data_IF_981953093889
#
_entry.id   IF_981953093889
#
_cell.length_a   1.000
_cell.length_b   1.000
_cell.length_c   1.000
_cell.angle_alpha   90.00
_cell.angle_beta   90.00
_cell.angle_gamma   90.00
#
_symmetry.space_group_name_H-M   'P 1'
#
loop_
_entity.id
_entity.type
_entity.pdbx_description
1 polymer ?
#
# COMPACT_ATOMS: atom_id res chain seq x y z
N UNK A 1 -3.93 21.90 -8.88
CA UNK A 1 -3.36 20.35 -8.54
C UNK A 1 -2.77 20.01 -9.93
N UNK A 2 -1.88 18.97 -9.61
CA UNK A 2 -0.89 18.16 -10.56
C UNK A 2 -1.34 17.69 -12.10
N UNK A 3 -1.13 18.83 -13.07
CA UNK A 3 -2.03 18.77 -13.91
C UNK A 3 -0.39 18.28 -15.25
N UNK A 4 0.69 18.87 -14.61
CA UNK A 4 1.97 18.30 -15.12
C UNK A 4 2.79 17.43 -14.86
N UNK A 5 2.47 16.46 -13.97
CA UNK A 5 3.00 15.00 -14.51
C UNK A 5 3.09 14.56 -15.83
N UNK A 6 3.62 14.37 -16.55
CA UNK A 6 3.43 13.50 -17.39
C UNK A 6 3.95 12.41 -17.61
N UNK A 7 2.64 11.21 -17.57
CA UNK A 7 3.23 10.15 -17.87
C UNK A 7 4.29 9.21 -18.30
N UNK A 8 5.12 8.84 -17.98
CA UNK A 8 5.97 7.90 -18.55
C UNK A 8 5.30 6.81 -19.52
N UNK A 9 5.75 7.05 -21.12
CA UNK A 9 5.70 6.45 -22.14
C UNK A 9 5.41 4.86 -22.55
N UNK A 10 4.82 4.04 -22.61
CA UNK A 10 5.41 2.71 -22.46
C UNK A 10 6.90 2.08 -23.22
N UNK A 11 7.05 3.14 -24.26
CA UNK A 11 8.35 2.68 -24.56
C UNK A 11 9.94 3.26 -23.65
N UNK A 12 9.67 4.14 -22.81
CA UNK A 12 10.48 4.61 -22.09
C UNK A 12 10.80 3.71 -21.09
N UNK A 13 9.23 3.40 -20.90
CA UNK A 13 9.31 2.18 -19.71
C UNK A 13 9.92 1.42 -19.55
N UNK A 14 9.53 0.47 -21.06
CA UNK A 14 10.27 -0.88 -21.59
C UNK A 14 11.76 -0.66 -21.63
N UNK A 15 12.35 0.31 -22.53
CA UNK A 15 14.17 0.54 -22.28
C UNK A 15 14.59 0.46 -21.12
N UNK A 16 13.74 0.93 -19.96
CA UNK A 16 14.56 0.95 -18.75
C UNK A 16 14.62 -0.44 -18.17
N UNK A 17 13.71 -1.18 -18.30
CA UNK A 17 14.11 -2.30 -17.57
C UNK A 17 15.03 -3.58 -18.41
N UNK A 18 15.49 -3.24 -19.01
CA UNK A 18 17.10 -3.91 -19.89
C UNK A 18 18.06 -3.78 -18.83
N UNK A 19 18.17 -2.39 -18.09
CA UNK A 19 18.97 -2.51 -16.98
C UNK A 19 18.29 -3.13 -15.59
N UNK A 20 17.57 -3.28 -15.25
CA UNK A 20 17.09 -4.32 -14.21
C UNK A 20 17.43 -5.48 -13.81
N UNK A 21 17.74 -5.98 -12.59
CA UNK A 21 18.30 -7.52 -12.13
C UNK A 21 16.54 -8.18 -12.64
N UNK A 22 16.35 -9.47 -12.54
CA UNK A 22 14.85 -10.32 -12.76
C UNK A 22 14.35 -10.26 -11.36
N UNK A 23 14.60 -10.06 -10.44
CA UNK A 23 14.12 -9.70 -8.97
C UNK A 23 13.47 -8.38 -8.90
N UNK A 24 14.20 -7.36 -9.66
CA UNK A 24 13.31 -6.19 -9.47
C UNK A 24 12.50 -6.26 -10.80
N UNK A 25 12.51 -7.09 -10.81
CA UNK A 25 11.40 -6.98 -12.52
C UNK A 25 10.18 -7.61 -11.94
N UNK A 26 10.08 -9.07 -11.06
CA UNK A 26 9.28 -9.28 -10.39
C UNK A 26 8.61 -8.37 -9.31
N UNK A 27 9.34 -7.83 -8.48
CA UNK A 27 9.12 -6.78 -7.33
C UNK A 27 7.94 -5.72 -7.84
N UNK A 28 8.74 -5.16 -9.57
CA UNK A 28 8.09 -3.89 -10.11
C UNK A 28 6.36 -4.87 -10.74
N UNK A 29 6.26 -5.42 -10.83
CA UNK A 29 4.85 -6.74 -11.25
C UNK A 29 3.87 -6.59 -9.83
N UNK A 30 4.53 -6.79 -9.02
CA UNK A 30 3.76 -6.99 -7.45
C UNK A 30 3.35 -5.52 -6.89
N UNK A 31 4.36 -4.52 -7.24
CA UNK A 31 4.22 -3.46 -6.94
C UNK A 31 2.97 -2.24 -7.75
N UNK A 32 3.15 -3.19 -9.48
CA UNK A 32 1.90 -2.40 -10.09
C UNK A 32 0.80 -3.21 -9.84
N UNK A 33 0.74 -4.47 -9.26
CA UNK A 33 -0.46 -5.03 -8.86
C UNK A 33 -1.36 -4.52 -7.44
N UNK A 34 -0.63 -4.49 -7.11
CA UNK A 34 -0.82 -3.57 -5.58
C UNK A 34 -1.59 -2.36 -5.89
N UNK A 35 -1.08 -1.38 -6.90
CA UNK A 35 -1.56 0.06 -7.41
C UNK A 35 -2.86 -0.36 -8.23
N UNK A 36 -2.65 -1.56 -8.79
CA UNK A 36 -4.62 -1.65 -9.70
C UNK A 36 -5.03 -2.08 -8.76
N UNK A 37 -5.16 -2.48 -7.54
CA UNK A 37 -5.87 -3.18 -6.68
C UNK A 37 -6.57 -2.10 -5.93
N UNK A 38 -5.38 -1.45 -5.01
CA UNK A 38 -6.15 0.29 -4.80
C UNK A 38 -6.70 0.96 -5.56
N UNK A 39 -6.36 1.03 -6.51
CA UNK A 39 -7.26 1.63 -7.50
C UNK A 39 -8.57 1.51 -8.00
N UNK A 40 -8.50 0.00 -7.84
CA UNK A 40 -9.66 -1.06 -8.47
C UNK A 40 -10.81 -0.58 -7.03
N UNK A 41 -10.28 -0.03 -5.81
CA UNK A 41 -11.36 -0.43 -4.86
C UNK A 41 -11.69 0.81 -4.21
N UNK A 42 -10.37 2.22 -4.91
CA UNK A 42 -11.30 3.52 -5.09
C UNK A 42 -11.95 4.04 -5.68
N UNK A 43 -11.95 3.12 -7.23
CA UNK A 43 -12.92 3.54 -8.16
C UNK A 43 -14.65 2.97 -7.39
N UNK A 44 -14.50 1.46 -6.93
CA UNK A 44 -15.70 0.79 -6.22
C UNK A 44 -16.24 1.84 -5.12
N UNK A 45 -15.32 2.56 -4.53
CA UNK A 45 -15.87 3.45 -3.52
C UNK A 45 -16.84 4.68 -4.39
N UNK A 46 -15.88 5.06 -5.32
CA UNK A 46 -15.96 7.04 -6.41
C UNK A 46 -17.36 6.50 -6.80
N UNK A 47 -17.59 4.88 -7.39
CA UNK A 47 -19.21 4.11 -8.05
C UNK A 47 -19.87 4.71 -7.15
N UNK A 48 -19.70 5.04 -5.58
CA UNK A 48 -21.32 5.35 -4.61
C UNK A 48 -22.23 6.88 -5.18
N UNK A 49 -21.10 7.96 -5.14
CA UNK A 49 -21.20 8.97 -5.55
C UNK A 49 -21.44 9.61 -6.19
N UNK A 50 -20.94 8.55 -7.66
CA UNK A 50 -21.39 8.88 -8.62
C UNK A 50 -22.65 8.60 -9.44
N UNK A 51 -23.13 8.08 -8.43
CA UNK A 51 -24.41 6.86 -8.33
C UNK A 51 -25.77 7.46 -7.32
N UNK A 52 -24.93 8.30 -6.74
CA UNK A 52 -26.11 8.79 -5.51
C UNK A 52 -26.32 10.15 -5.75
N UNK A 53 -24.91 11.12 -5.89
CA UNK A 53 -25.20 12.36 -6.44
C UNK A 53 -24.99 12.96 -7.74
N UNK A 54 -24.74 12.22 -8.41
CA UNK A 54 -24.74 12.61 -9.85
C UNK A 54 -23.74 13.25 -10.43
N UNK A 55 -22.77 13.28 -9.40
CA UNK A 55 -21.44 13.88 -9.24
C UNK A 55 -20.72 13.57 -10.56
N UNK A 56 -20.73 14.93 -11.74
CA UNK A 56 -19.72 14.65 -12.83
C UNK A 56 -18.27 14.87 -12.60
N UNK A 57 -17.79 15.30 -11.64
CA UNK A 57 -16.55 15.29 -11.57
C UNK A 57 -15.70 14.02 -10.55
N UNK A 58 -16.71 13.63 -10.02
CA UNK A 58 -16.63 12.01 -9.97
C UNK A 58 -16.55 10.87 -11.06
N UNK A 59 -16.91 11.32 -11.88
CA UNK A 59 -17.13 10.23 -13.07
C UNK A 59 -16.35 10.26 -14.13
N UNK A 60 -15.67 11.73 -13.93
CA UNK A 60 -14.60 11.83 -15.08
C UNK A 60 -13.51 11.33 -14.07
N UNK A 61 -13.23 11.17 -13.10
CA UNK A 61 -12.08 10.95 -12.24
C UNK A 61 -11.91 9.47 -12.18
N UNK A 62 -13.74 8.85 -12.15
CA UNK A 62 -13.33 7.59 -12.45
C UNK A 62 -13.13 7.09 -14.02
N UNK A 63 -13.08 7.65 -14.86
CA UNK A 63 -12.49 7.14 -16.44
C UNK A 63 -11.60 7.43 -15.99
N UNK A 64 -10.52 8.50 -15.56
CA UNK A 64 -9.56 8.58 -16.08
C UNK A 64 -8.40 7.42 -15.16
N UNK A 65 -8.81 7.27 -13.92
CA UNK A 65 -8.85 5.70 -13.32
C UNK A 65 -8.51 4.94 -13.86
N UNK A 66 -9.73 4.50 -15.12
CA UNK A 66 -9.66 3.16 -15.21
C UNK A 66 -8.61 3.51 -16.68
N UNK A 67 -8.51 4.67 -17.12
CA UNK A 67 -7.04 4.64 -17.88
C UNK A 67 -5.97 4.18 -17.62
N UNK A 68 -5.40 4.85 -16.25
CA UNK A 68 -4.37 4.55 -15.62
C UNK A 68 -4.31 3.27 -15.51
N UNK A 69 -5.49 2.31 -14.77
CA UNK A 69 -5.37 0.58 -14.75
C UNK A 69 -4.87 0.08 -16.26
N UNK A 70 -5.37 0.63 -17.22
CA UNK A 70 -4.89 0.17 -18.73
C UNK A 70 -3.40 0.13 -19.03
N UNK A 71 -3.38 1.55 -18.44
CA UNK A 71 -1.60 1.80 -18.07
C UNK A 71 -0.62 0.75 -17.43
N UNK A 72 -1.37 0.79 -16.66
CA UNK A 72 -0.53 -0.35 -15.18
C UNK A 72 -0.74 -1.57 -15.88
N UNK A 73 -1.85 -2.14 -16.35
CA UNK A 73 -1.38 -3.30 -17.29
C UNK A 73 -0.90 -3.72 -18.26
N UNK A 74 -0.73 -2.32 -19.28
CA UNK A 74 0.32 -2.86 -20.29
C UNK A 74 2.23 -2.47 -19.74
N UNK A 75 2.23 -2.04 -18.77
CA UNK A 75 3.25 -2.21 -18.02
C UNK A 75 3.55 -3.35 -17.48
N UNK A 76 2.34 -3.99 -16.70
CA UNK A 76 2.69 -5.71 -16.14
C UNK A 76 3.14 -6.16 -17.67
N UNK A 77 2.55 -6.23 -18.64
CA UNK A 77 2.58 -7.14 -19.96
C UNK A 77 4.36 -6.70 -20.38
N UNK A 78 4.77 -5.74 -19.96
CA UNK A 78 6.18 -5.09 -20.73
C UNK A 78 7.31 -6.00 -19.83
N UNK A 79 6.92 -5.75 -18.65
CA UNK A 79 8.06 -6.93 -17.79
C UNK A 79 7.67 -8.28 -17.48
N UNK A 80 6.77 -8.65 -17.85
CA UNK A 80 6.76 -9.95 -18.64
C UNK A 80 7.24 -10.41 -20.17
N UNK A 81 7.15 -9.25 -20.97
CA UNK A 81 7.82 -9.75 -21.97
C UNK A 81 9.73 -9.73 -21.92
N UNK A 82 9.77 -9.00 -21.15
CA UNK A 82 11.12 -8.94 -20.68
C UNK A 82 11.82 -10.31 -20.20
N UNK A 83 10.92 -10.66 -19.15
CA UNK A 83 11.40 -11.36 -19.09
C UNK A 83 10.95 -13.15 -19.31
N UNK A 84 10.02 -12.99 -20.38
CA UNK A 84 10.09 -14.22 -21.02
C UNK A 84 10.80 -14.51 -22.76
N UNK A 85 10.15 -13.27 -23.17
CA UNK A 85 10.71 -13.27 -24.73
C UNK A 85 12.34 -12.64 -24.52
N UNK A 86 13.12 -11.75 -23.86
CA UNK A 86 14.47 -10.98 -24.03
C UNK A 86 15.58 -12.06 -23.06
N UNK A 87 14.87 -12.62 -21.57
CA UNK A 87 15.74 -13.07 -20.89
C UNK A 87 15.85 -14.63 -20.93
N UNK A 88 14.54 -15.26 -21.47
CA UNK A 88 14.47 -16.41 -21.61
C UNK A 88 14.16 -17.29 -20.33
N UNK A 89 13.12 -16.55 -19.55
CA UNK A 89 13.09 -17.19 -18.16
C UNK A 89 11.79 -17.23 -17.66
N UNK A 90 11.20 -18.65 -17.33
CA UNK A 90 9.78 -18.47 -17.04
C UNK A 90 9.10 -17.32 -16.31
N UNK A 91 8.43 -17.14 -16.64
CA UNK A 91 7.05 -16.09 -15.25
C UNK A 91 6.59 -16.66 -14.31
N UNK A 92 6.89 -16.88 -13.38
CA UNK A 92 6.26 -17.50 -12.02
C UNK A 92 5.89 -16.27 -11.23
N UNK A 93 4.63 -16.28 -11.05
CA UNK A 93 4.35 -14.73 -10.07
C UNK A 93 4.96 -15.48 -9.14
N UNK A 94 6.30 -15.00 -8.45
CA UNK A 94 6.82 -16.10 -7.01
C UNK A 94 6.23 -15.34 -6.39
N UNK A 95 5.61 -16.93 -5.97
CA UNK A 95 4.59 -17.70 -4.55
C UNK A 95 5.49 -17.21 -3.69
N UNK A 96 5.24 -16.33 -3.17
CA UNK A 96 5.65 -15.32 -1.85
C UNK A 96 5.65 -16.68 -1.02
N UNK A 97 7.72 -16.81 -0.42
CA UNK A 97 8.32 -17.94 -0.47
C UNK A 97 8.03 -17.51 1.52
N UNK A 98 7.35 -17.76 1.99
CA UNK A 98 6.87 -17.71 3.15
C UNK A 98 7.93 -18.61 3.56
N UNK A 99 9.07 -18.89 3.72
CA UNK A 99 9.35 -19.73 4.31
C UNK A 99 9.33 -19.50 5.77
N UNK A 100 8.24 -20.59 5.92
CA UNK A 100 8.11 -20.25 7.54
C UNK A 100 8.85 -21.43 8.25
N UNK A 101 10.06 -20.86 8.84
CA UNK A 101 10.85 -21.29 9.70
C UNK A 101 9.76 -22.36 10.78
N UNK A 102 9.78 -23.85 10.31
CA UNK A 102 9.31 -24.52 11.19
C UNK A 102 10.11 -24.95 12.36
N UNK A 103 10.06 -24.47 13.63
CA UNK A 103 10.05 -25.42 14.75
C UNK A 103 10.98 -26.20 15.26
N UNK A 104 11.51 -25.50 16.74
CA UNK A 104 11.96 -26.88 17.25
C UNK A 104 11.76 -26.14 18.93
N UNK A 105 11.23 -25.92 19.57
CA UNK A 105 10.43 -26.60 20.72
C UNK A 105 11.30 -27.14 22.02
N UNK A 106 10.67 -26.69 23.24
CA UNK A 106 10.78 -27.26 24.59
C UNK A 106 11.27 -26.20 25.68
N UNK A 107 10.89 -25.99 26.87
CA UNK A 107 11.63 -25.38 27.73
C UNK A 107 11.05 -24.86 28.62
N UNK A 108 10.17 -25.61 29.44
CA UNK A 108 8.78 -25.28 30.39
C UNK A 108 9.72 -24.51 31.75
N UNK A 109 9.02 -23.55 32.57
CA UNK A 109 9.43 -22.80 33.36
C UNK A 109 8.55 -22.49 34.49
N UNK A 110 7.94 -22.05 35.10
CA UNK A 110 6.55 -22.11 35.67
C UNK A 110 7.32 -21.11 37.11
N UNK A 111 6.82 -20.00 37.39
CA UNK A 111 6.18 -19.58 38.61
C UNK A 111 5.56 -17.91 38.71
N UNK A 112 4.80 -18.00 39.30
CA UNK A 112 3.64 -16.23 39.19
C UNK A 112 4.03 -15.35 40.07
N UNK A 113 4.26 -14.61 40.22
CA UNK A 113 4.05 -13.43 41.36
C UNK A 113 3.01 -12.69 41.36
N UNK A 114 2.13 -12.70 42.40
CA UNK A 114 1.64 -11.62 42.49
C UNK A 114 1.83 -10.47 43.58
N UNK A 115 1.36 -9.44 43.75
CA UNK A 115 1.06 -8.66 45.00
C UNK A 115 0.49 -7.20 44.21
N UNK A 116 -0.99 -6.78 44.17
CA UNK A 116 -1.45 -6.61 45.78
C UNK A 116 -0.91 -4.63 45.75
N UNK A 117 -1.62 -3.85 45.80
CA UNK A 117 -2.56 -2.78 46.32
C UNK A 117 -1.34 -2.00 46.94
N UNK A 118 -1.74 -0.24 47.07
CA UNK A 118 -1.43 0.54 47.99
C UNK A 118 -0.46 2.00 47.43
N UNK A 119 -1.12 2.73 47.42
CA UNK A 119 -1.48 3.84 48.39
C UNK A 119 -1.59 5.51 48.07
N UNK A 120 -2.76 6.08 48.74
CA UNK A 120 -3.20 7.01 48.14
C UNK A 120 -2.52 7.84 49.13
N UNK A 121 -2.07 9.68 49.19
CA UNK A 121 -2.12 10.79 49.91
C UNK A 121 -1.50 11.58 49.06
N UNK A 122 -2.25 13.16 48.74
CA UNK A 122 -2.62 14.05 49.97
C UNK A 122 -1.24 14.99 49.93
N UNK A 123 -1.36 16.00 49.55
CA UNK A 123 -1.75 17.72 50.56
C UNK A 123 -0.96 18.74 50.13
N UNK A 124 -1.69 19.83 49.56
CA UNK A 124 -2.29 20.65 50.43
C UNK A 124 -2.75 22.09 49.35
N UNK A 125 -3.87 23.18 49.50
CA UNK A 125 -4.66 23.79 49.48
C UNK A 125 -3.97 24.99 49.67
N UNK A 126 -3.89 26.16 49.36
CA UNK A 126 -5.07 27.07 49.79
C UNK A 126 -4.12 28.49 48.99
N UNK A 127 -5.11 30.02 48.90
CA UNK A 127 -6.11 30.21 48.46
C UNK A 127 -6.22 31.14 47.15
N UNK A 128 -7.13 31.18 46.68
CA UNK A 128 -7.81 32.72 46.43
C UNK A 128 -7.47 33.74 45.02
N UNK A 129 -8.07 33.95 44.57
CA UNK A 129 -8.79 35.53 43.62
C UNK A 129 -7.98 35.99 42.88
N UNK A 130 -9.21 36.59 41.52
CA UNK A 130 -9.46 37.96 41.15
C UNK A 130 -8.11 37.53 39.68
N UNK A 131 -9.10 38.29 38.88
CA UNK A 131 -8.65 38.23 37.19
C UNK A 131 -8.87 38.14 36.03
N UNK A 132 -10.39 38.25 36.20
CA UNK A 132 -11.31 38.94 34.34
C UNK A 132 -10.83 40.45 33.92
N UNK A 133 -9.88 39.94 32.98
CA UNK A 133 -9.34 41.23 32.19
C UNK A 133 -10.17 40.89 30.36
N UNK A 134 -11.17 42.04 29.92
CA UNK A 134 -11.41 41.93 28.44
C UNK A 134 -9.62 42.62 27.59
#
# INVERSE_FOLDING_TARGET
MSAESVPISAARFASALNDLPVSALHAKVQEIRNSIAHLELSNTELEKYVREEDDKDCYEALMENKEVIKRMEERIELVKREIVEVRGLPFEPEKANTTAGTGQNGGDGSSPTTRASGEQNGTSEEPGEEGVFL
#
